data_IF_629482555201
#
_entry.id   IF_629482555201
#
_cell.length_a   1.000
_cell.length_b   1.000
_cell.length_c   1.000
_cell.angle_alpha   90.00
_cell.angle_beta   90.00
_cell.angle_gamma   90.00
#
_symmetry.space_group_name_H-M   'P 1'
#
loop_
_entity.id
_entity.type
_entity.pdbx_description
1 polymer ?
#
# COMPACT_ATOMS: atom_id res chain seq x y z
N UNK A 1 27.91 22.11 -37.77
CA UNK A 1 26.77 21.61 -37.33
C UNK A 1 26.52 21.35 -36.21
N UNK A 2 25.58 22.15 -35.54
CA UNK A 2 25.23 22.04 -34.38
C UNK A 2 23.52 21.14 -34.02
N UNK A 3 23.93 19.87 -33.60
CA UNK A 3 22.48 18.89 -33.66
C UNK A 3 22.21 19.80 -32.51
N UNK A 4 20.56 20.14 -32.87
CA UNK A 4 19.68 21.03 -31.51
C UNK A 4 18.51 19.31 -30.87
N UNK A 5 19.23 19.33 -29.79
CA UNK A 5 18.52 18.04 -29.31
C UNK A 5 17.29 18.64 -28.34
N UNK A 6 16.35 18.58 -29.27
CA UNK A 6 14.90 19.42 -28.33
C UNK A 6 14.18 18.58 -27.46
N UNK A 7 15.44 19.10 -26.20
CA UNK A 7 14.64 18.67 -24.74
C UNK A 7 12.91 19.16 -24.46
N UNK A 8 12.09 18.02 -24.86
CA UNK A 8 10.51 17.69 -24.61
C UNK A 8 10.12 18.45 -23.19
N UNK A 9 9.61 19.25 -22.59
CA UNK A 9 9.02 19.33 -21.33
C UNK A 9 7.75 18.88 -21.19
N UNK A 10 7.35 18.01 -20.44
CA UNK A 10 6.16 17.46 -20.20
C UNK A 10 5.07 18.74 -19.77
N UNK A 11 3.90 18.96 -20.50
CA UNK A 11 2.64 19.79 -20.76
C UNK A 11 1.86 19.79 -19.59
N UNK A 12 0.99 20.63 -19.07
CA UNK A 12 0.49 20.95 -17.59
C UNK A 12 -0.54 19.76 -17.67
N UNK A 13 -0.81 19.20 -19.05
CA UNK A 13 -1.74 18.31 -19.06
C UNK A 13 -1.50 16.62 -18.13
N UNK A 14 0.16 16.72 -19.04
CA UNK A 14 0.38 15.40 -18.89
C UNK A 14 1.35 15.56 -17.70
N UNK A 15 0.69 16.45 -16.41
CA UNK A 15 0.86 16.78 -14.66
C UNK A 15 -0.53 16.32 -14.07
N UNK A 16 -1.64 16.70 -14.62
CA UNK A 16 -2.64 16.28 -14.35
C UNK A 16 -2.60 14.73 -14.58
N UNK A 17 -2.61 14.42 -15.66
CA UNK A 17 -3.05 12.87 -15.97
C UNK A 17 -1.46 11.86 -14.65
N UNK A 18 -0.57 12.61 -14.39
CA UNK A 18 0.42 11.55 -13.42
C UNK A 18 -0.14 12.11 -12.05
N UNK A 19 -1.33 12.95 -11.38
CA UNK A 19 -1.84 13.36 -10.56
C UNK A 19 -2.92 12.09 -10.25
N UNK A 20 -3.72 12.26 -11.74
CA UNK A 20 -4.63 10.97 -11.97
C UNK A 20 -4.72 9.80 -11.24
N UNK A 21 -3.52 9.37 -12.07
CA UNK A 21 -2.89 7.99 -11.71
C UNK A 21 -2.21 7.85 -10.59
N UNK A 22 -1.80 8.71 -9.96
CA UNK A 22 -1.43 8.71 -8.25
C UNK A 22 -2.66 8.52 -7.68
N UNK A 23 -3.64 9.13 -7.55
CA UNK A 23 -4.83 9.14 -7.08
C UNK A 23 -5.28 7.70 -6.70
N UNK A 24 -5.20 7.30 -8.36
CA UNK A 24 -5.46 6.03 -8.39
C UNK A 24 -5.16 5.11 -8.07
N UNK A 25 -3.62 5.05 -7.87
CA UNK A 25 -2.62 4.09 -6.78
C UNK A 25 -2.70 4.34 -5.59
N UNK A 26 -3.20 5.16 -5.21
CA UNK A 26 -3.60 5.79 -3.55
C UNK A 26 -5.10 5.03 -3.26
N UNK A 27 -6.29 4.79 -4.30
CA UNK A 27 -7.42 4.28 -3.80
C UNK A 27 -6.95 2.73 -3.89
N UNK A 28 -6.17 2.07 -5.02
CA UNK A 28 -5.76 0.64 -4.65
C UNK A 28 -4.78 0.31 -3.47
N UNK A 29 -4.03 1.29 -3.14
CA UNK A 29 -3.69 1.04 -1.96
C UNK A 29 -4.27 0.97 -0.61
N UNK A 30 -5.24 1.51 -0.53
CA UNK A 30 -5.96 2.03 0.45
C UNK A 30 -7.67 1.01 0.63
N UNK A 31 -7.55 0.40 -0.52
CA UNK A 31 -8.14 -0.88 -0.66
C UNK A 31 -7.82 -2.62 -0.31
N UNK A 32 -6.77 -2.19 -0.25
CA UNK A 32 -4.90 -3.33 -0.37
C UNK A 32 -5.49 -3.02 1.46
N UNK A 33 -5.19 -1.95 1.76
CA UNK A 33 -4.83 -1.73 3.44
C UNK A 33 -6.45 -2.36 4.44
N UNK A 34 -7.82 -2.11 3.46
CA UNK A 34 -8.83 -2.96 4.05
C UNK A 34 -8.32 -4.16 4.23
N UNK A 35 -8.02 -4.93 2.93
CA UNK A 35 -7.85 -6.43 2.94
C UNK A 35 -7.39 -6.67 4.51
N UNK A 36 -6.12 -6.22 4.48
CA UNK A 36 -5.14 -6.22 5.91
C UNK A 36 -5.52 -6.22 7.34
N UNK A 37 -6.52 -4.96 7.50
CA UNK A 37 -7.66 -4.46 8.59
C UNK A 37 -8.41 -6.20 8.36
N UNK A 38 -8.86 -6.67 7.33
CA UNK A 38 -9.63 -7.70 7.74
C UNK A 38 -9.19 -8.90 8.19
N UNK A 39 -8.25 -9.35 7.44
CA UNK A 39 -7.45 -10.50 8.50
C UNK A 39 -6.70 -10.26 9.37
N UNK A 40 -6.73 -8.89 9.98
CA UNK A 40 -6.06 -8.74 11.62
C UNK A 40 -7.85 -9.22 12.77
N UNK A 41 -8.82 -8.61 11.53
CA UNK A 41 -10.33 -9.25 12.55
C UNK A 41 -10.37 -10.48 12.44
N UNK A 42 -10.17 -10.92 11.39
CA UNK A 42 -10.21 -12.33 11.26
C UNK A 42 -9.48 -12.79 12.52
N UNK A 43 -7.96 -13.10 12.62
CA UNK A 43 -7.38 -13.19 13.99
C UNK A 43 -7.87 -12.86 15.08
N UNK A 44 -8.27 -12.05 15.44
CA UNK A 44 -8.61 -11.59 16.81
C UNK A 44 -10.05 -12.85 17.12
N UNK A 45 -10.42 -13.09 15.75
CA UNK A 45 -12.01 -14.30 16.34
C UNK A 45 -11.11 -15.73 16.40
N UNK A 46 -10.03 -15.76 15.82
CA UNK A 46 -9.52 -17.13 16.15
C UNK A 46 -8.74 -17.35 17.51
N UNK A 47 -8.23 -16.02 17.96
CA UNK A 47 -7.48 -15.82 19.22
C UNK A 47 -8.66 -15.71 20.32
N UNK A 48 -9.85 -14.90 20.25
CA UNK A 48 -10.68 -14.85 21.08
C UNK A 48 -11.09 -16.10 21.48
N UNK A 49 -11.39 -16.60 22.82
CA UNK A 49 -11.89 -17.62 23.59
C UNK A 49 -13.41 -18.20 22.85
N UNK A 50 -13.27 -19.11 22.57
CA UNK A 50 -14.03 -20.28 22.27
C UNK A 50 -14.88 -20.28 23.36
N UNK A 51 -16.74 -19.82 23.22
CA UNK A 51 -17.48 -20.40 24.41
C UNK A 51 -17.71 -21.48 24.41
N UNK A 52 -17.06 -22.34 25.48
CA UNK A 52 -16.75 -23.57 25.36
C UNK A 52 -17.82 -24.71 25.55
N UNK A 53 -18.38 -25.10 24.59
CA UNK A 53 -19.11 -26.42 25.00
C UNK A 53 -18.47 -27.56 24.02
N UNK A 54 -17.57 -28.86 24.21
CA UNK A 54 -17.91 -29.87 23.69
C UNK A 54 -17.32 -30.04 22.35
N UNK A 55 -16.35 -29.12 22.15
CA UNK A 55 -14.98 -29.50 21.24
C UNK A 55 -13.74 -29.14 21.50
N UNK A 56 -12.46 -30.05 21.80
CA UNK A 56 -11.36 -30.23 22.07
C UNK A 56 -10.83 -28.68 21.41
N UNK A 57 -10.05 -27.81 22.46
CA UNK A 57 -9.36 -26.15 22.11
C UNK A 57 -8.55 -26.31 20.63
N UNK A 58 -9.04 -26.89 19.85
CA UNK A 58 -8.18 -26.71 18.79
C UNK A 58 -7.71 -25.45 18.25
N UNK A 59 -7.26 -24.32 19.85
CA UNK A 59 -6.83 -23.12 19.26
C UNK A 59 -5.38 -22.99 18.56
N UNK A 60 -5.11 -21.86 17.89
CA UNK A 60 -4.22 -21.86 17.05
C UNK A 60 -2.80 -21.71 18.61
N UNK A 61 -1.54 -22.30 18.12
CA UNK A 61 -0.85 -22.67 18.66
C UNK A 61 -0.16 -20.76 18.78
N UNK A 62 0.78 -21.23 20.03
CA UNK A 62 1.65 -19.36 19.72
C UNK A 62 2.99 -19.60 18.52
N UNK A 63 3.01 -20.44 17.57
CA UNK A 63 4.05 -20.31 16.61
C UNK A 63 3.47 -19.87 15.58
N UNK A 64 1.92 -20.68 15.45
CA UNK A 64 1.16 -20.34 14.12
C UNK A 64 0.79 -19.09 14.12
N UNK A 65 0.22 -18.63 15.71
CA UNK A 65 -0.27 -16.93 15.09
C UNK A 65 0.85 -16.03 15.03
N UNK A 66 2.68 -16.67 15.48
CA UNK A 66 3.59 -15.82 15.34
C UNK A 66 3.89 -16.20 13.48
N UNK A 67 3.61 -17.01 13.18
CA UNK A 67 4.02 -17.01 11.86
C UNK A 67 2.99 -16.43 11.12
N UNK A 68 1.75 -16.53 11.54
CA UNK A 68 0.87 -15.30 10.46
C UNK A 68 1.33 -13.62 11.08
N UNK A 69 1.59 -13.58 12.17
CA UNK A 69 1.93 -12.12 12.42
C UNK A 69 2.81 -11.47 11.54
N UNK A 70 3.79 -12.20 11.39
CA UNK A 70 5.27 -12.27 11.14
C UNK A 70 4.50 -11.69 9.07
N UNK A 71 4.05 -12.60 8.40
CA UNK A 71 3.63 -12.44 7.02
C UNK A 71 3.11 -11.54 7.04
N UNK A 72 2.24 -11.03 8.08
CA UNK A 72 1.04 -9.69 7.59
C UNK A 72 2.09 -9.11 7.88
N UNK A 73 2.26 -8.21 8.65
CA UNK A 73 4.14 -7.53 9.11
C UNK A 73 4.73 -7.01 7.89
N UNK A 74 4.97 -8.15 6.86
CA UNK A 74 6.07 -8.18 5.95
C UNK A 74 5.63 -7.57 4.93
N UNK A 75 4.12 -7.73 4.45
CA UNK A 75 3.00 -7.35 3.35
C UNK A 75 2.64 -5.95 4.07
N UNK A 76 2.37 -5.74 4.91
CA UNK A 76 1.95 -3.74 5.38
C UNK A 76 3.21 -3.14 5.63
N UNK A 77 4.79 -4.00 5.84
CA UNK A 77 5.57 -2.64 5.24
C UNK A 77 6.13 -2.77 3.94
N UNK A 78 5.88 -4.00 2.74
CA UNK A 78 5.95 -3.26 1.27
C UNK A 78 4.99 -2.77 0.94
N UNK A 79 3.64 -2.53 1.65
CA UNK A 79 2.57 -1.63 1.32
C UNK A 79 2.89 -0.01 1.87
N UNK A 80 3.25 -0.12 2.94
CA UNK A 80 3.78 1.01 2.91
C UNK A 80 5.13 1.85 2.40
N UNK A 81 5.72 0.87 1.90
CA UNK A 81 6.97 1.37 1.19
C UNK A 81 6.17 1.41 0.05
N UNK A 82 5.89 1.15 -0.98
CA UNK A 82 4.64 1.39 -2.26
C UNK A 82 4.08 2.37 -1.96
N UNK A 83 3.07 2.93 -1.17
CA UNK A 83 2.20 4.32 -1.06
C UNK A 83 3.49 5.29 -0.39
N UNK A 84 4.75 5.16 0.07
CA UNK A 84 5.43 6.34 0.27
C UNK A 84 6.28 6.57 -0.84
N UNK A 85 7.16 5.88 -1.59
CA UNK A 85 7.42 5.83 -3.11
C UNK A 85 6.56 6.62 -3.86
N UNK A 86 4.82 5.80 -4.11
CA UNK A 86 3.81 6.75 -5.03
C UNK A 86 3.82 8.27 -4.69
N UNK A 87 3.69 8.42 -2.95
CA UNK A 87 3.35 9.94 -2.54
C UNK A 87 4.85 10.85 -2.80
N UNK A 88 5.89 10.33 -2.87
CA UNK A 88 7.48 11.34 -3.11
C UNK A 88 6.88 11.20 -5.19
N UNK A 89 6.78 10.44 -5.50
CA UNK A 89 6.69 10.83 -6.93
C UNK A 89 5.48 11.50 -7.53
N UNK A 90 4.51 11.79 -6.65
CA UNK A 90 3.70 12.83 -6.57
C UNK A 90 4.07 14.27 -6.15
N UNK A 91 5.22 14.58 -5.26
CA UNK A 91 5.78 15.47 -4.96
C UNK A 91 6.30 15.84 -5.96
N UNK A 92 7.46 14.75 -6.23
CA UNK A 92 8.14 15.07 -7.40
C UNK A 92 7.35 15.69 -8.74
N UNK A 93 6.54 14.95 -9.67
CA UNK A 93 5.70 15.70 -10.14
C UNK A 93 5.20 16.98 -10.14
N UNK A 94 4.70 17.45 -9.06
CA UNK A 94 4.20 18.71 -8.43
C UNK A 94 5.23 19.51 -8.20
N UNK A 95 6.31 19.36 -7.90
CA UNK A 95 7.73 20.17 -7.57
C UNK A 95 8.07 21.50 -9.35
N UNK A 96 7.96 20.01 -9.98
CA UNK A 96 8.30 20.45 -11.35
C UNK A 96 7.75 22.01 -11.88
N UNK A 97 8.56 23.07 -11.69
CA UNK A 97 8.85 24.32 -11.95
C UNK A 97 8.61 24.31 -13.26
N UNK A 98 7.23 25.24 -13.66
CA UNK A 98 6.61 25.70 -15.39
C UNK A 98 8.40 26.88 -15.46
N UNK A 99 9.30 26.40 -16.12
CA UNK A 99 10.48 27.56 -16.42
C UNK A 99 9.43 27.46 -18.18
N UNK A 100 9.15 29.08 -17.87
CA UNK A 100 8.37 30.17 -18.97
C UNK A 100 9.76 30.24 -19.99
#
# INVERSE_FOLDING_TARGET
MAASTRSRTPSASTRFDAAEALALQACDDTDSLREVLCAYACLEKLIAPLEVGDTEQLGPTRTELGSLVRLINEEMSRRIEAADSATRAMRAALARPEAG
#
